data_IF_656165961569
#
_entry.id   IF_656165961569
#
_cell.length_a   1.000
_cell.length_b   1.000
_cell.length_c   1.000
_cell.angle_alpha   90.00
_cell.angle_beta   90.00
_cell.angle_gamma   90.00
#
_symmetry.space_group_name_H-M   'P 1'
#
loop_
_entity.id
_entity.type
_entity.pdbx_description
1 polymer ?
#
# COMPACT_ATOMS: atom_id res chain seq x y z
N UNK A 1 2.28 13.72 -12.32
CA UNK A 1 3.46 14.69 -11.96
C UNK A 1 3.52 15.68 -12.96
N UNK A 2 2.70 15.18 -14.33
CA UNK A 2 2.73 16.32 -15.53
C UNK A 2 2.07 17.56 -14.77
N UNK A 3 0.82 16.95 -13.72
CA UNK A 3 0.03 18.26 -13.94
C UNK A 3 1.07 19.29 -13.12
N UNK A 4 1.61 18.96 -11.45
CA UNK A 4 2.01 19.26 -11.17
C UNK A 4 3.24 20.29 -11.91
N UNK A 5 4.06 19.78 -12.63
CA UNK A 5 4.99 20.45 -13.59
C UNK A 5 4.16 21.47 -14.65
N UNK A 6 3.33 21.25 -14.94
CA UNK A 6 2.15 22.55 -15.25
C UNK A 6 1.67 23.45 -14.55
N UNK A 7 1.37 23.01 -13.57
CA UNK A 7 0.79 24.19 -11.94
C UNK A 7 2.44 24.71 -12.02
N UNK A 8 3.36 24.40 -11.63
CA UNK A 8 4.83 24.98 -11.23
C UNK A 8 5.25 25.74 -12.58
N UNK A 9 4.91 25.79 -13.61
CA UNK A 9 5.41 26.13 -15.08
C UNK A 9 6.99 26.05 -14.85
N UNK A 10 6.90 24.45 -14.53
CA UNK A 10 8.07 23.67 -15.12
C UNK A 10 8.18 23.18 -16.35
N UNK A 11 9.54 23.45 -16.96
CA UNK A 11 9.65 23.36 -18.32
C UNK A 11 9.74 21.74 -18.17
N UNK A 12 10.34 21.07 -19.44
CA UNK A 12 11.30 19.74 -19.97
C UNK A 12 13.05 19.94 -20.07
N UNK A 13 13.24 21.35 -20.67
CA UNK A 13 14.40 22.26 -20.56
C UNK A 13 14.87 22.55 -19.16
N UNK A 14 14.28 22.73 -17.67
CA UNK A 14 14.32 22.78 -16.77
C UNK A 14 15.53 21.34 -16.01
N UNK A 15 15.08 20.28 -16.68
CA UNK A 15 15.93 19.44 -16.59
C UNK A 15 15.51 18.67 -14.59
N UNK A 16 14.48 19.63 -13.89
CA UNK A 16 14.31 19.22 -12.72
C UNK A 16 13.81 17.62 -12.30
N UNK A 17 14.09 16.96 -11.23
CA UNK A 17 13.56 16.07 -10.86
C UNK A 17 12.23 16.27 -10.61
N UNK A 18 11.56 14.68 -10.64
CA UNK A 18 10.35 14.51 -10.06
C UNK A 18 10.24 14.94 -7.89
N UNK A 19 11.34 14.75 -7.82
CA UNK A 19 11.13 15.22 -6.28
C UNK A 19 11.85 16.67 -6.34
N UNK A 20 12.26 17.51 -7.26
CA UNK A 20 12.60 18.68 -6.69
C UNK A 20 11.09 20.06 -7.19
N UNK A 21 10.42 18.74 -8.14
CA UNK A 21 9.17 19.70 -8.42
C UNK A 21 8.02 19.30 -7.28
N UNK A 22 8.25 18.75 -6.33
CA UNK A 22 7.55 17.86 -5.29
C UNK A 22 7.70 19.00 -4.45
N UNK A 23 9.10 19.20 -3.90
CA UNK A 23 9.28 20.18 -3.00
C UNK A 23 9.23 21.19 -3.28
N UNK A 24 9.25 21.87 -4.71
CA UNK A 24 9.10 23.28 -4.69
C UNK A 24 7.71 23.44 -4.77
N UNK A 25 6.60 22.88 -4.27
CA UNK A 25 5.39 22.71 -4.25
C UNK A 25 5.06 22.64 -3.06
N UNK A 26 5.91 22.34 -2.17
CA UNK A 26 5.48 21.54 -0.52
C UNK A 26 4.70 20.41 -1.07
N UNK A 27 4.40 20.06 -1.77
CA UNK A 27 3.60 18.47 -1.90
C UNK A 27 4.29 17.16 -2.10
N UNK A 28 3.77 16.14 -1.44
CA UNK A 28 4.35 15.35 -1.11
C UNK A 28 3.57 13.99 -2.55
N UNK A 29 4.46 12.63 -2.33
CA UNK A 29 4.10 12.07 -3.32
C UNK A 29 2.77 10.56 -2.18
N UNK A 30 1.51 11.11 -2.11
CA UNK A 30 0.94 10.00 -1.41
C UNK A 30 0.34 9.27 -2.09
N UNK A 31 0.30 9.08 -3.21
CA UNK A 31 -0.16 7.56 -4.24
C UNK A 31 0.11 6.60 -3.30
N UNK A 32 1.18 5.77 -2.83
CA UNK A 32 1.77 5.00 -2.70
C UNK A 32 0.93 4.91 -1.14
N UNK A 33 1.15 5.52 -0.48
CA UNK A 33 0.83 5.85 1.20
C UNK A 33 -0.70 6.07 0.89
N UNK A 34 -1.40 6.17 -0.05
CA UNK A 34 -2.86 6.43 -0.32
C UNK A 34 -3.09 4.91 -0.34
N UNK A 35 -2.65 4.18 -1.47
CA UNK A 35 -2.46 2.98 -2.22
C UNK A 35 -2.82 1.91 -1.03
N UNK A 36 -1.58 1.84 -0.07
CA UNK A 36 -1.27 1.40 1.36
C UNK A 36 -2.07 1.42 2.12
N UNK A 37 -2.31 2.53 2.54
CA UNK A 37 -3.77 2.72 3.50
C UNK A 37 -5.03 1.88 3.32
N UNK A 38 -5.52 2.23 1.91
CA UNK A 38 -6.70 2.01 1.51
C UNK A 38 -6.62 0.14 1.35
N UNK A 39 -5.41 -0.26 1.03
CA UNK A 39 -5.14 -1.59 1.11
C UNK A 39 -5.39 -2.52 2.34
N UNK A 40 -4.95 -1.92 3.44
CA UNK A 40 -4.64 -2.28 4.67
C UNK A 40 -6.39 -1.97 5.35
N UNK A 41 -6.83 -1.02 5.29
CA UNK A 41 -8.63 -0.98 5.27
C UNK A 41 -9.55 -1.57 4.96
N UNK A 42 -9.04 -2.54 3.66
CA UNK A 42 -9.90 -3.42 3.02
C UNK A 42 -9.90 -4.30 3.56
N UNK A 43 -8.31 -4.78 3.71
CA UNK A 43 -7.90 -6.30 4.77
C UNK A 43 -8.92 -6.32 6.02
N UNK A 44 -9.03 -5.42 6.81
CA UNK A 44 -9.66 -5.67 7.76
C UNK A 44 -11.50 -5.77 8.03
N UNK A 45 -12.19 -4.97 6.76
CA UNK A 45 -13.41 -4.84 5.91
C UNK A 45 -13.57 -6.18 5.96
N UNK A 46 -12.31 -7.29 4.80
CA UNK A 46 -12.62 -8.75 4.56
C UNK A 46 -12.39 -9.68 6.14
N UNK A 47 -11.50 -9.32 6.45
CA UNK A 47 -11.81 -10.26 8.15
C UNK A 47 -12.87 -10.17 8.79
N UNK A 48 -13.62 -8.66 8.63
CA UNK A 48 -15.30 -8.44 9.91
C UNK A 48 -16.01 -9.00 9.17
N UNK A 49 -16.05 -9.28 8.15
CA UNK A 49 -17.51 -10.02 7.01
C UNK A 49 -17.17 -11.17 6.87
N UNK A 50 -17.42 -12.39 7.22
CA UNK A 50 -16.99 -13.70 6.81
C UNK A 50 -17.61 -14.15 5.38
N UNK A 51 -16.78 -14.19 4.66
CA UNK A 51 -16.91 -13.99 3.07
C UNK A 51 -16.15 -15.18 2.49
N UNK A 52 -16.26 -15.44 1.32
CA UNK A 52 -15.27 -16.28 0.19
C UNK A 52 -14.19 -15.59 -0.03
N UNK A 53 -14.19 -14.23 0.19
CA UNK A 53 -13.11 -13.51 0.32
C UNK A 53 -11.67 -13.83 1.51
N UNK A 54 -12.33 -14.10 2.36
CA UNK A 54 -11.39 -14.60 3.55
C UNK A 54 -10.75 -15.79 2.64
N UNK A 55 -11.14 -17.01 2.06
CA UNK A 55 -10.43 -17.72 1.80
C UNK A 55 -9.73 -17.62 0.58
N UNK A 56 -10.13 -16.80 -0.70
CA UNK A 56 -9.61 -16.21 -1.34
C UNK A 56 -8.20 -15.38 -1.05
N UNK A 57 -8.03 -14.76 0.02
CA UNK A 57 -6.97 -13.94 0.87
C UNK A 57 -6.05 -14.46 0.88
N UNK A 58 -6.50 -16.09 1.59
CA UNK A 58 -5.33 -16.59 2.57
C UNK A 58 -4.98 -18.00 1.88
N UNK A 59 -5.84 -18.29 0.82
CA UNK A 59 -5.42 -19.21 -0.11
C UNK A 59 -3.87 -19.58 -0.52
N UNK A 60 -3.05 -20.64 -0.30
CA UNK A 60 -2.03 -20.84 -0.44
C UNK A 60 -2.31 -21.92 -1.56
N UNK A 61 -2.31 -22.23 -2.82
CA UNK A 61 -2.29 -23.11 -3.37
C UNK A 61 -0.94 -23.83 -3.66
N UNK A 62 -0.35 -24.91 -3.22
CA UNK A 62 0.39 -25.66 -3.62
C UNK A 62 1.21 -25.34 -5.05
N UNK A 63 2.21 -25.61 -4.82
CA UNK A 63 3.23 -25.26 -5.75
C UNK A 63 3.94 -23.78 -5.69
N UNK A 64 4.74 -23.52 -7.32
CA UNK A 64 5.39 -22.61 -7.89
C UNK A 64 4.68 -21.87 -8.22
N UNK A 65 4.94 -20.61 -8.29
CA UNK A 65 4.02 -19.35 -9.08
C UNK A 65 4.89 -19.46 -10.45
N UNK A 66 3.80 -19.63 -11.44
CA UNK A 66 4.61 -19.18 -13.30
C UNK A 66 4.96 -18.25 -13.21
N UNK A 67 5.98 -18.21 -14.56
CA UNK A 67 6.16 -16.64 -14.67
C UNK A 67 5.33 -15.90 -15.22
N UNK A 68 5.38 -14.38 -15.06
CA UNK A 68 3.84 -13.57 -15.32
C UNK A 68 3.36 -12.95 -14.37
N UNK A 69 2.42 -14.08 -13.48
CA UNK A 69 1.92 -13.91 -11.69
C UNK A 69 2.85 -13.67 -10.92
N UNK A 70 2.08 -11.99 -10.19
CA UNK A 70 2.77 -11.24 -9.26
C UNK A 70 3.28 -12.01 -8.42
N UNK A 71 4.93 -11.81 -7.87
CA UNK A 71 5.24 -12.84 -6.90
C UNK A 71 4.71 -12.74 -5.35
N UNK A 72 4.72 -11.38 -5.30
CA UNK A 72 3.70 -10.83 -4.04
C UNK A 72 2.37 -11.33 -3.56
N UNK A 73 1.99 -11.45 -2.73
CA UNK A 73 0.67 -11.52 -2.05
C UNK A 73 0.32 -10.49 -1.33
N UNK A 74 -1.13 -10.71 -1.54
CA UNK A 74 -1.38 -9.60 -0.68
C UNK A 74 -1.31 -9.62 0.98
N UNK A 75 -0.96 -10.79 1.51
CA UNK A 75 -0.92 -10.87 2.67
C UNK A 75 0.63 -10.39 2.67
N UNK A 76 1.00 -10.52 1.81
CA UNK A 76 2.80 -10.14 2.33
C UNK A 76 2.66 -8.52 2.22
N UNK A 77 2.29 -7.92 1.74
CA UNK A 77 1.92 -6.45 1.45
C UNK A 77 1.31 -5.91 2.98
N UNK A 78 0.37 -6.44 3.62
CA UNK A 78 -0.13 -6.37 4.62
C UNK A 78 0.60 -6.55 6.19
N UNK A 79 1.37 -7.63 5.88
CA UNK A 79 2.61 -7.89 6.94
C UNK A 79 3.61 -6.68 6.90
N UNK A 80 4.15 -6.76 5.78
CA UNK A 80 5.54 -5.94 5.48
C UNK A 80 4.85 -4.34 5.97
N UNK A 81 3.60 -3.63 5.69
CA UNK A 81 3.44 -2.17 5.75
C UNK A 81 2.79 -2.26 6.98
N UNK A 82 2.51 -3.14 7.70
CA UNK A 82 2.10 -3.06 9.09
C UNK A 82 3.04 -3.24 10.12
N UNK A 83 4.16 -4.23 9.88
CA UNK A 83 5.12 -4.65 11.03
C UNK A 83 4.34 -5.64 11.91
N UNK A 84 3.26 -6.27 11.11
CA UNK A 84 2.67 -7.76 12.16
C UNK A 84 2.59 -8.76 11.53
N UNK A 85 2.29 -9.86 12.48
CA UNK A 85 2.05 -11.32 11.54
C UNK A 85 0.41 -10.92 11.12
N UNK A 86 0.17 -11.70 10.56
CA UNK A 86 -1.06 -11.95 9.43
C UNK A 86 -1.84 -12.35 10.51
N UNK A 87 -2.05 -13.62 11.45
CA UNK A 87 -2.73 -13.70 12.72
C UNK A 87 -3.26 -12.52 13.69
N UNK A 88 -1.96 -11.82 14.20
CA UNK A 88 -2.10 -10.62 14.77
C UNK A 88 -2.86 -9.79 14.02
N UNK A 89 -3.01 -9.37 12.82
CA UNK A 89 -3.79 -8.42 12.17
C UNK A 89 -4.77 -8.54 11.57
N UNK A 90 -5.15 -10.12 11.84
CA UNK A 90 -6.97 -10.72 11.90
C UNK A 90 -7.46 -10.10 13.11
N UNK A 91 -6.31 -10.44 14.45
CA UNK A 91 -7.52 -10.06 15.53
C UNK A 91 -7.43 -8.68 15.46
N UNK A 92 -6.43 -7.88 15.83
CA UNK A 92 -6.50 -6.62 15.29
C UNK A 92 -7.50 -6.05 14.38
N UNK A 93 -8.08 -6.32 13.06
CA UNK A 93 -9.04 -6.39 12.21
C UNK A 93 -10.32 -5.99 12.63
N UNK A 94 -10.69 -7.13 14.24
CA UNK A 94 -12.08 -7.31 14.52
C UNK A 94 -12.03 -5.88 14.96
N UNK A 95 -11.13 -5.17 15.55
CA UNK A 95 -11.62 -4.07 16.41
C UNK A 95 -11.08 -2.75 15.56
N UNK A 96 -12.26 -2.40 15.52
CA UNK A 96 -12.84 -0.73 14.40
C UNK A 96 -11.72 0.52 14.89
N UNK A 97 -11.54 0.29 15.51
CA UNK A 97 -11.05 1.52 16.32
C UNK A 97 -9.30 1.30 16.33
N UNK A 98 -8.65 0.22 17.05
CA UNK A 98 -7.52 -0.10 16.59
C UNK A 98 -6.96 -0.52 15.10
N UNK A 99 -7.62 -1.02 14.56
CA UNK A 99 -8.07 -1.54 13.07
C UNK A 99 -7.99 -0.12 12.41
N UNK A 100 -8.36 1.24 12.67
CA UNK A 100 -8.44 2.60 12.05
C UNK A 100 -6.80 3.14 12.17
N UNK A 101 -6.57 2.49 13.41
CA UNK A 101 -4.93 3.54 13.66
C UNK A 101 -3.91 2.99 12.80
N UNK A 102 -4.10 1.66 13.13
CA UNK A 102 -3.07 0.56 12.10
C UNK A 102 -3.24 0.79 10.45
N UNK A 103 -4.15 1.19 9.78
CA UNK A 103 -4.39 1.34 8.94
C UNK A 103 -3.96 2.87 8.13
N UNK A 104 -4.03 3.67 9.07
CA UNK A 104 -3.86 5.14 8.76
C UNK A 104 -2.03 5.42 8.63
N UNK A 105 -1.21 4.46 9.43
CA UNK A 105 0.21 4.63 9.40
C UNK A 105 0.91 3.20 8.96
N UNK A 106 0.86 3.13 7.59
CA UNK A 106 1.63 2.17 6.90
C UNK A 106 3.02 2.52 6.89
N UNK A 107 4.17 1.40 7.15
CA UNK A 107 5.36 1.60 7.66
C UNK A 107 6.06 2.73 5.90
N UNK A 108 6.56 3.26 6.15
CA UNK A 108 7.26 3.71 4.43
C UNK A 108 8.49 2.45 3.88
N UNK A 109 8.82 1.58 4.28
CA UNK A 109 9.53 0.55 3.79
C UNK A 109 8.97 -0.47 3.30
N UNK A 110 8.55 -0.29 1.93
CA UNK A 110 8.41 -1.10 0.94
C UNK A 110 9.51 -0.51 -0.04
N UNK A 111 10.36 -1.55 -0.29
CA UNK A 111 11.28 -1.58 -0.78
C UNK A 111 11.38 -1.08 -2.20
N UNK A 112 11.78 0.65 -2.26
CA UNK A 112 11.80 0.96 -4.24
C UNK A 112 12.63 0.52 -4.48
N UNK A 113 12.33 -0.92 -5.64
CA UNK A 113 13.21 -1.17 -6.81
C UNK A 113 12.59 -0.26 -7.86
N UNK A 114 13.95 0.43 -8.00
CA UNK A 114 13.98 1.05 -9.56
C UNK A 114 13.46 0.91 -10.29
#
# INVERSE_FOLDING_TARGET
>A
MWIYRRLAKISWKDKKTNQEVCEHLGTRRELVNIIKTRKIKYFGHIKRHASFLNDVLEGKIEGSRPRGRQRRRWIDDITEWTGKDIHQCTVEAQDRAKWKSVSSQPLEQGRHRE
#
